data_IF_061961461208
#
_entry.id   IF_061961461208
#
_cell.length_a   1.000
_cell.length_b   1.000
_cell.length_c   1.000
_cell.angle_alpha   90.00
_cell.angle_beta   90.00
_cell.angle_gamma   90.00
#
_symmetry.space_group_name_H-M   'P 1'
#
loop_
_entity.id
_entity.type
_entity.pdbx_description
1 polymer ?
#
# COMPACT_ATOMS: atom_id res chain seq x y z
N UNK A 1 58.82 -4.67 -17.86
CA UNK A 1 57.83 -5.66 -17.96
C UNK A 1 57.22 -6.42 -16.81
N UNK A 2 55.86 -6.26 -16.24
CA UNK A 2 55.25 -7.18 -15.42
C UNK A 2 55.80 -8.68 -15.53
N UNK A 3 55.85 -9.60 -14.16
CA UNK A 3 56.05 -10.56 -14.37
C UNK A 3 54.72 -11.52 -14.78
N UNK A 4 54.39 -12.27 -15.89
CA UNK A 4 53.51 -13.29 -15.78
C UNK A 4 52.54 -13.35 -14.80
N UNK A 5 53.38 -13.66 -13.81
CA UNK A 5 52.92 -14.29 -12.17
C UNK A 5 51.69 -12.92 -11.47
N UNK A 6 52.35 -11.68 -11.96
CA UNK A 6 51.27 -10.35 -11.55
C UNK A 6 50.81 -10.00 -12.39
N UNK A 7 50.17 -10.13 -13.67
CA UNK A 7 49.83 -10.72 -14.41
C UNK A 7 48.45 -11.12 -14.20
N UNK A 8 48.55 -12.58 -13.95
CA UNK A 8 47.83 -13.54 -13.44
C UNK A 8 46.97 -13.07 -12.19
N UNK A 9 47.69 -12.78 -11.07
CA UNK A 9 47.65 -12.36 -9.76
C UNK A 9 46.22 -11.47 -10.07
N UNK A 10 46.71 -10.28 -10.65
CA UNK A 10 45.75 -9.05 -11.00
C UNK A 10 44.36 -9.91 -12.15
N UNK A 11 44.19 -10.42 -12.82
CA UNK A 11 43.53 -11.25 -13.47
C UNK A 11 42.23 -11.60 -12.69
N UNK A 12 42.65 -12.27 -11.72
CA UNK A 12 42.07 -13.67 -10.50
C UNK A 12 41.16 -12.21 -9.22
N UNK A 13 42.12 -11.64 -9.03
CA UNK A 13 40.98 -10.33 -8.46
C UNK A 13 40.23 -9.49 -9.23
N UNK A 14 40.51 -9.36 -10.33
CA UNK A 14 39.43 -8.68 -11.22
C UNK A 14 38.10 -9.64 -11.33
N UNK A 15 38.69 -11.05 -11.52
CA UNK A 15 37.08 -11.85 -11.70
C UNK A 15 36.54 -11.97 -10.09
N UNK A 16 37.45 -12.46 -9.29
CA UNK A 16 36.93 -12.51 -7.97
C UNK A 16 36.12 -10.97 -7.65
N UNK A 17 36.71 -10.07 -7.78
CA UNK A 17 35.74 -8.81 -7.78
C UNK A 17 34.21 -8.32 -8.63
N UNK A 18 34.15 -8.97 -9.60
CA UNK A 18 33.10 -8.70 -10.55
C UNK A 18 32.26 -9.69 -10.06
N UNK A 19 32.60 -11.03 -9.58
CA UNK A 19 31.42 -12.23 -9.34
C UNK A 19 31.23 -11.69 -8.09
N UNK A 20 32.05 -11.76 -6.97
CA UNK A 20 31.19 -10.68 -5.75
C UNK A 20 30.42 -9.60 -6.00
N UNK A 21 30.77 -8.86 -6.76
CA UNK A 21 29.90 -7.66 -7.39
C UNK A 21 28.50 -7.46 -7.83
N UNK A 22 28.25 -8.76 -8.52
CA UNK A 22 27.52 -9.57 -9.63
C UNK A 22 26.14 -10.18 -8.14
N UNK A 23 26.96 -10.81 -7.25
CA UNK A 23 26.00 -11.38 -6.61
C UNK A 23 25.73 -10.77 -5.23
N UNK A 24 26.39 -9.75 -4.93
CA UNK A 24 26.04 -8.61 -3.77
C UNK A 24 24.68 -7.53 -4.64
N UNK A 25 24.89 -7.25 -5.93
CA UNK A 25 24.02 -6.20 -6.50
C UNK A 25 22.77 -7.36 -7.34
N UNK A 26 22.44 -8.68 -7.41
CA UNK A 26 21.91 -9.78 -7.80
C UNK A 26 20.70 -9.84 -6.16
N UNK A 27 21.25 -9.68 -4.81
CA UNK A 27 20.70 -10.09 -3.47
C UNK A 27 19.79 -8.65 -3.19
N UNK A 28 20.56 -7.58 -3.62
CA UNK A 28 19.66 -6.36 -2.94
C UNK A 28 18.94 -6.10 -4.11
N UNK A 29 18.64 -6.27 -5.17
CA UNK A 29 18.12 -5.57 -6.61
C UNK A 29 16.59 -6.95 -6.26
N UNK A 30 17.01 -7.79 -6.14
CA UNK A 30 15.67 -8.62 -5.82
C UNK A 30 14.61 -8.52 -4.22
N UNK A 31 15.58 -8.43 -3.06
CA UNK A 31 15.21 -7.97 -2.38
C UNK A 31 14.32 -6.54 -1.84
N UNK A 32 14.61 -5.67 -2.94
CA UNK A 32 14.04 -4.62 -3.02
C UNK A 32 12.85 -4.69 -3.95
N UNK A 33 12.94 -5.19 -5.41
CA UNK A 33 11.45 -5.56 -5.52
C UNK A 33 10.72 -6.23 -4.96
N UNK A 34 11.04 -7.43 -4.23
CA UNK A 34 9.96 -7.58 -3.65
C UNK A 34 9.21 -7.12 -2.81
N UNK A 35 10.12 -6.00 -2.07
CA UNK A 35 9.36 -5.29 -0.87
C UNK A 35 8.43 -4.39 -1.51
N UNK A 36 8.80 -4.02 -2.57
CA UNK A 36 7.78 -3.11 -3.26
C UNK A 36 6.91 -3.76 -4.07
N UNK A 37 7.01 -4.58 -4.23
CA UNK A 37 5.81 -5.62 -5.41
C UNK A 37 4.40 -5.87 -3.84
N UNK A 38 5.01 -6.29 -2.45
CA UNK A 38 4.86 -6.20 -1.28
C UNK A 38 3.57 -5.14 -0.82
N UNK A 39 4.50 -4.16 -0.59
CA UNK A 39 4.05 -2.75 -0.68
C UNK A 39 2.46 -2.55 -1.72
N UNK A 40 2.83 -2.74 -2.95
CA UNK A 40 1.89 -2.32 -4.51
C UNK A 40 0.80 -3.09 -3.20
N UNK A 41 0.68 -4.47 -3.91
CA UNK A 41 -0.06 -5.25 -3.03
C UNK A 41 -0.71 -5.10 -2.03
N UNK A 42 0.08 -4.75 -1.17
CA UNK A 42 -0.80 -4.34 0.58
C UNK A 42 -1.95 -3.24 -0.15
N UNK A 43 -0.90 -2.34 -0.10
CA UNK A 43 -2.20 -0.81 -0.38
C UNK A 43 -3.08 -1.27 -1.51
N UNK A 44 -2.97 -2.07 -2.96
CA UNK A 44 -3.77 -2.04 -3.79
C UNK A 44 -5.12 -3.29 -2.79
N UNK A 45 -5.19 -3.95 -1.52
CA UNK A 45 -5.53 -5.17 -0.88
C UNK A 45 -6.36 -3.96 -0.05
N UNK A 46 -5.47 -3.11 0.80
CA UNK A 46 -6.26 -2.38 1.33
C UNK A 46 -7.66 -1.52 0.47
N UNK A 47 -6.91 -1.08 -0.37
CA UNK A 47 -7.82 -0.03 -1.06
C UNK A 47 -9.40 -0.74 -1.52
N UNK A 48 -9.74 -2.34 -1.95
CA UNK A 48 -10.16 -2.99 -2.32
C UNK A 48 -11.12 -3.57 -1.13
N UNK A 49 -10.19 -3.54 -0.60
CA UNK A 49 -11.10 -4.27 1.33
C UNK A 49 -11.98 -2.67 1.86
N UNK A 50 -11.62 -1.39 1.68
CA UNK A 50 -12.17 -0.38 1.79
C UNK A 50 -13.34 0.07 0.88
N UNK A 51 -13.51 -0.51 -0.43
CA UNK A 51 -14.44 -0.11 -1.05
C UNK A 51 -15.26 -1.25 -1.30
N UNK A 52 -15.20 -2.55 -0.91
CA UNK A 52 -16.16 -3.30 -0.26
C UNK A 52 -16.76 -3.20 0.97
N UNK A 53 -15.85 -2.58 1.67
CA UNK A 53 -16.39 -1.81 3.35
C UNK A 53 -17.81 -0.87 3.42
N UNK A 54 -17.27 -0.14 1.87
CA UNK A 54 -18.17 1.06 1.79
C UNK A 54 -19.17 0.35 1.09
N UNK A 55 -19.27 -0.22 0.07
CA UNK A 55 -20.36 -0.95 -0.06
C UNK A 55 -21.15 -1.38 -0.05
N UNK A 56 -20.79 -2.60 1.43
CA UNK A 56 -21.55 -3.17 2.11
C UNK A 56 -21.88 -2.63 3.22
N UNK A 57 -21.80 -1.15 3.23
CA UNK A 57 -21.98 -0.26 4.45
C UNK A 57 -23.41 0.44 3.94
N UNK A 58 -24.52 0.11 4.65
CA UNK A 58 -25.70 0.48 4.53
C UNK A 58 -26.38 1.83 4.81
N UNK A 59 -25.12 2.64 5.69
CA UNK A 59 -25.46 4.02 6.77
C UNK A 59 -24.38 4.35 5.29
N UNK A 60 -23.39 4.71 4.69
CA UNK A 60 -22.99 5.06 3.91
C UNK A 60 -23.75 5.57 2.34
N UNK A 61 -24.42 4.36 2.06
CA UNK A 61 -25.26 4.14 0.29
C UNK A 61 -26.46 4.77 0.99
N UNK A 62 -27.31 5.26 1.91
CA UNK A 62 -28.32 5.47 2.20
C UNK A 62 -28.57 6.24 3.71
N UNK A 63 -28.38 7.75 4.12
CA UNK A 63 -28.32 8.26 5.19
C UNK A 63 -29.89 8.22 5.66
N UNK A 64 -30.26 6.99 6.52
CA UNK A 64 -31.22 7.10 7.40
C UNK A 64 -32.02 7.94 7.73
N UNK A 65 -30.97 9.05 8.38
CA UNK A 65 -31.97 10.31 8.66
C UNK A 65 -32.15 11.30 8.19
N UNK A 66 -31.64 11.21 6.72
CA UNK A 66 -32.20 11.92 5.24
C UNK A 66 -33.38 12.24 5.12
N UNK A 67 -34.66 11.39 5.94
CA UNK A 67 -35.77 11.24 5.96
C UNK A 67 -36.37 12.12 7.14
N UNK A 68 -35.49 11.99 8.20
CA UNK A 68 -36.20 12.82 9.37
C UNK A 68 -36.42 14.26 9.03
N UNK A 69 -37.34 14.84 8.37
CA UNK A 69 -37.69 16.31 8.60
C UNK A 69 -38.31 16.28 10.08
N UNK A 70 -37.17 17.29 10.76
CA UNK A 70 -36.98 18.29 12.01
C UNK A 70 -38.00 17.56 12.91
N UNK A 71 -37.27 17.57 13.79
CA UNK A 71 -37.48 17.52 15.63
C UNK A 71 -38.84 16.81 15.30
N UNK A 72 -39.38 16.14 16.34
CA UNK A 72 -40.61 15.66 16.00
C UNK A 72 -41.52 16.15 17.11
N UNK A 73 -40.79 16.93 18.09
CA UNK A 73 -41.56 17.73 18.89
C UNK A 73 -42.09 19.20 18.52
N UNK A 74 -41.76 19.53 16.95
CA UNK A 74 -42.13 20.95 16.18
C UNK A 74 -43.68 20.39 15.64
N UNK A 75 -43.74 19.20 15.19
CA UNK A 75 -44.98 18.32 15.07
C UNK A 75 -46.33 18.65 16.58
N UNK A 76 -45.93 18.00 17.32
CA UNK A 76 -46.65 18.08 18.55
C UNK A 76 -46.87 19.56 19.32
N UNK A 77 -46.30 20.54 19.21
CA UNK A 77 -46.20 22.01 19.42
C UNK A 77 -47.40 22.67 18.65
N UNK A 78 -47.94 22.02 17.49
CA UNK A 78 -49.21 22.76 16.55
C UNK A 78 -50.24 22.29 16.98
N UNK A 79 -50.21 20.66 17.64
CA UNK A 79 -51.40 20.04 18.31
C UNK A 79 -51.78 20.36 19.71
N UNK A 80 -50.27 20.65 20.48
CA UNK A 80 -50.56 21.05 21.84
C UNK A 80 -50.98 22.33 22.31
N UNK A 81 -51.17 23.37 21.58
CA UNK A 81 -51.49 25.00 21.25
C UNK A 81 -52.69 24.87 21.11
N UNK A 82 -54.42 24.76 20.89
CA UNK A 82 -55.25 24.95 20.28
C UNK A 82 -56.03 26.28 20.95
N UNK A 83 -55.30 27.14 21.45
CA UNK A 83 -55.31 28.40 21.74
C UNK A 83 -54.18 29.81 21.09
#
# INVERSE_FOLDING_TARGET
>A
MWGKDKLILAVVLLVVAFSVGLWAGHSRGYKKAEADIKKVQAESAKKAAEEAAKAANPFEAANPLGGVEANPFEKTKKILNPF
#
